data_IF_686745560737
#
_entry.id   IF_686745560737
#
_cell.length_a   1.000
_cell.length_b   1.000
_cell.length_c   1.000
_cell.angle_alpha   90.00
_cell.angle_beta   90.00
_cell.angle_gamma   90.00
#
_symmetry.space_group_name_H-M   'P 1'
#
loop_
_entity.id
_entity.type
_entity.pdbx_description
1 polymer ?
#
# COMPACT_ATOMS: atom_id res chain seq x y z
N UNK A 1 -9.75 12.16 27.68
CA UNK A 1 -8.15 12.36 27.26
C UNK A 1 -7.93 10.41 27.46
N UNK A 2 -8.23 9.24 28.10
CA UNK A 2 -7.55 8.18 28.53
C UNK A 2 -8.19 7.10 28.00
N UNK A 3 -9.31 7.40 26.79
CA UNK A 3 -10.34 6.49 26.16
C UNK A 3 -9.68 5.86 24.84
N UNK A 4 -8.92 4.88 24.52
CA UNK A 4 -8.81 4.49 23.05
C UNK A 4 -9.19 4.47 22.02
N UNK A 5 -10.73 4.05 22.36
CA UNK A 5 -11.74 3.81 21.35
C UNK A 5 -12.22 5.31 21.01
N UNK A 6 -11.98 6.34 21.54
CA UNK A 6 -12.52 7.50 21.28
C UNK A 6 -11.70 8.45 20.32
N UNK A 7 -10.55 7.88 20.84
CA UNK A 7 -9.19 8.44 20.14
C UNK A 7 -9.13 8.06 18.53
N UNK A 8 -9.57 6.51 18.48
CA UNK A 8 -9.39 6.05 16.97
C UNK A 8 -10.46 6.31 16.57
N UNK A 9 -11.56 6.58 16.82
CA UNK A 9 -13.26 6.71 16.30
C UNK A 9 -12.68 8.44 15.78
N UNK A 10 -11.99 9.38 16.71
CA UNK A 10 -11.91 10.48 16.25
C UNK A 10 -10.98 10.77 15.28
N UNK A 11 -9.84 9.77 15.02
CA UNK A 11 -9.18 9.78 13.71
C UNK A 11 -10.25 8.99 12.72
N UNK A 12 -10.62 8.07 12.50
CA UNK A 12 -11.67 7.94 11.70
C UNK A 12 -12.38 8.77 11.05
N UNK A 13 -13.02 9.36 11.71
CA UNK A 13 -13.81 10.51 11.79
C UNK A 13 -13.53 11.75 11.04
N UNK A 14 -12.16 11.93 11.05
CA UNK A 14 -11.40 13.00 11.14
C UNK A 14 -10.61 13.04 9.22
N UNK A 15 -10.68 11.24 9.40
CA UNK A 15 -10.61 11.38 7.91
C UNK A 15 -11.46 11.45 6.90
N UNK A 16 -12.62 11.26 7.19
CA UNK A 16 -13.75 10.88 6.41
C UNK A 16 -14.45 11.90 6.47
N UNK A 17 -14.10 13.12 7.07
CA UNK A 17 -14.07 14.96 6.90
C UNK A 17 -13.05 15.56 5.72
N UNK A 18 -11.86 14.65 5.31
CA UNK A 18 -11.45 15.01 4.70
C UNK A 18 -10.11 15.58 5.62
N UNK A 19 -10.37 15.81 6.46
CA UNK A 19 -8.94 16.48 7.61
C UNK A 19 -7.55 15.49 7.05
N UNK A 20 -7.18 17.06 6.76
CA UNK A 20 -5.42 16.94 6.12
C UNK A 20 -4.40 15.94 6.98
N UNK A 21 -3.69 14.94 6.67
CA UNK A 21 -2.85 13.99 7.46
C UNK A 21 -1.73 14.30 8.29
N UNK A 22 -1.54 15.69 8.04
CA UNK A 22 -0.53 16.62 9.52
C UNK A 22 -1.43 16.58 10.31
N UNK A 23 -2.84 17.54 10.39
CA UNK A 23 -3.70 17.77 11.42
C UNK A 23 -4.20 16.59 12.85
N UNK A 24 -4.68 15.43 11.16
CA UNK A 24 -4.54 14.04 12.08
C UNK A 24 -3.72 13.56 13.22
N UNK A 25 -2.92 13.22 12.63
CA UNK A 25 -0.94 13.04 12.80
C UNK A 25 -1.28 14.02 13.97
N UNK A 26 -1.20 15.30 14.01
CA UNK A 26 -0.99 16.56 15.18
C UNK A 26 -1.62 15.99 16.53
N UNK A 27 -3.27 15.47 15.85
CA UNK A 27 -4.00 14.97 17.02
C UNK A 27 -3.71 13.33 17.86
N UNK A 28 -3.42 12.53 17.01
CA UNK A 28 -2.68 11.69 17.33
C UNK A 28 -1.70 12.04 18.35
N UNK A 29 -0.79 12.24 17.64
CA UNK A 29 0.35 12.38 18.66
C UNK A 29 0.57 13.14 20.09
N UNK A 30 -0.64 14.14 20.26
CA UNK A 30 -1.23 14.72 21.83
C UNK A 30 -1.30 13.53 22.42
N UNK A 31 -2.05 12.68 21.88
CA UNK A 31 -2.23 11.43 23.03
C UNK A 31 -1.81 10.03 22.69
N UNK A 32 -0.55 10.44 22.16
CA UNK A 32 0.00 8.96 21.83
C UNK A 32 0.16 7.86 22.63
N UNK A 33 0.46 8.43 24.46
CA UNK A 33 0.26 7.82 25.29
C UNK A 33 -0.92 6.63 25.50
N UNK A 34 -2.00 7.64 25.27
CA UNK A 34 -3.21 6.70 25.01
C UNK A 34 -3.39 5.81 23.80
N UNK A 35 -2.56 5.99 22.57
CA UNK A 35 -2.93 4.92 21.70
C UNK A 35 -2.23 4.00 21.69
N UNK A 36 -0.71 4.42 22.09
CA UNK A 36 0.23 2.65 22.48
C UNK A 36 -0.34 1.63 23.78
N UNK A 37 -1.83 2.25 24.13
CA UNK A 37 -2.23 1.08 24.90
C UNK A 37 -3.08 0.19 24.15
N UNK A 38 -2.89 0.04 22.94
CA UNK A 38 -4.09 -0.31 21.80
C UNK A 38 -4.00 -0.55 20.61
N UNK A 39 -3.54 -1.87 20.18
CA UNK A 39 -2.99 -2.20 18.97
C UNK A 39 -3.58 -1.49 17.57
N UNK A 40 -4.50 -1.41 17.80
CA UNK A 40 -5.70 -0.29 16.44
C UNK A 40 -5.22 0.45 16.53
N UNK A 41 -5.15 1.18 17.37
CA UNK A 41 -5.10 2.70 17.73
C UNK A 41 -3.40 3.09 17.47
N UNK A 42 -2.68 2.57 17.90
CA UNK A 42 -1.22 2.69 17.68
C UNK A 42 -0.57 2.15 16.00
N UNK A 43 -1.52 1.40 15.52
CA UNK A 43 -1.10 1.17 14.27
C UNK A 43 -2.09 2.39 13.07
N UNK A 44 -2.94 2.60 13.60
CA UNK A 44 -3.56 3.44 12.99
C UNK A 44 -2.58 5.25 12.91
N UNK A 45 -2.01 5.00 13.94
CA UNK A 45 -0.75 6.02 13.97
C UNK A 45 0.37 5.82 13.23
N UNK A 46 0.82 5.13 12.99
CA UNK A 46 1.78 3.92 11.85
C UNK A 46 1.47 4.45 10.50
N UNK A 47 0.28 4.38 9.94
CA UNK A 47 -0.49 4.36 9.00
C UNK A 47 -0.31 6.09 8.84
N UNK A 48 -0.78 6.83 9.81
CA UNK A 48 -0.73 8.45 9.40
C UNK A 48 0.75 8.75 9.24
N UNK A 49 1.99 7.83 9.96
CA UNK A 49 3.36 8.57 9.59
C UNK A 49 3.59 8.25 8.37
N UNK A 50 2.92 7.00 7.60
CA UNK A 50 3.29 6.85 6.51
C UNK A 50 2.96 7.76 5.27
N UNK A 51 1.63 8.09 5.46
CA UNK A 51 1.10 9.17 4.73
C UNK A 51 1.79 10.71 4.80
N UNK A 52 2.19 10.63 6.03
CA UNK A 52 3.09 12.03 6.13
C UNK A 52 4.20 11.59 5.90
N UNK A 53 5.11 10.48 5.28
CA UNK A 53 6.46 10.55 4.66
C UNK A 53 7.18 9.94 5.85
N UNK A 54 7.11 10.22 7.08
CA UNK A 54 8.25 9.96 8.54
C UNK A 54 8.07 8.61 8.60
N UNK A 55 8.48 7.39 7.51
CA UNK A 55 8.52 6.51 7.74
C UNK A 55 9.31 6.02 8.90
N UNK A 56 10.40 6.35 9.22
CA UNK A 56 11.20 5.82 10.58
C UNK A 56 10.16 5.67 11.59
N UNK A 57 9.49 6.71 11.98
CA UNK A 57 8.39 6.59 12.82
C UNK A 57 7.67 5.41 12.93
N UNK A 58 7.14 5.53 11.57
CA UNK A 58 6.37 3.99 11.31
C UNK A 58 7.31 3.04 11.59
N UNK A 59 7.94 2.61 11.11
CA UNK A 59 8.87 1.29 11.14
C UNK A 59 9.39 1.46 12.80
N UNK A 60 9.41 2.22 13.35
CA UNK A 60 9.67 2.32 14.95
C UNK A 60 8.21 1.35 15.70
N UNK A 61 7.26 2.18 15.51
CA UNK A 61 6.29 1.22 16.07
C UNK A 61 5.87 -0.34 15.43
N UNK A 62 5.96 -0.49 14.07
CA UNK A 62 5.79 -1.57 13.73
C UNK A 62 6.85 -2.89 13.59
N UNK A 63 7.85 -2.19 14.39
CA UNK A 63 8.54 -3.21 14.65
C UNK A 63 9.22 -3.39 16.08
N UNK A 64 9.20 -2.39 17.12
CA UNK A 64 9.45 -2.71 18.59
C UNK A 64 8.52 -3.25 19.08
N UNK A 65 7.04 -3.04 18.64
CA UNK A 65 6.12 -3.09 19.45
C UNK A 65 5.30 -4.84 19.09
N UNK A 66 5.34 -6.01 20.20
CA UNK A 66 4.58 -7.16 19.70
C UNK A 66 3.08 -7.06 19.61
N UNK A 67 2.71 -6.92 18.18
CA UNK A 67 0.64 -6.53 17.87
C UNK A 67 0.40 -7.98 18.64
N UNK A 68 -0.86 -7.69 18.62
CA UNK A 68 -1.57 -9.17 18.63
C UNK A 68 -3.05 -9.31 17.64
N UNK A 69 -2.63 -10.42 16.41
CA UNK A 69 -3.80 -10.41 15.42
C UNK A 69 -4.68 -10.97 16.04
N UNK A 70 -5.59 -10.54 16.64
CA UNK A 70 -7.08 -10.99 16.38
C UNK A 70 -7.90 -11.34 15.10
N UNK A 71 -8.60 -12.38 14.87
CA UNK A 71 -8.97 -12.84 13.60
C UNK A 71 -9.26 -12.04 12.87
N UNK A 72 -9.02 -11.64 11.73
CA UNK A 72 -8.83 -10.98 10.79
C UNK A 72 -7.36 -10.31 10.89
N UNK A 73 -6.10 -10.73 11.37
CA UNK A 73 -4.81 -9.73 10.79
C UNK A 73 -4.89 -9.31 9.52
N UNK A 74 -5.40 -9.12 8.53
CA UNK A 74 -5.53 -8.20 7.24
C UNK A 74 -5.26 -6.79 7.73
N UNK A 75 -3.87 -6.28 7.59
CA UNK A 75 -3.96 -4.89 7.46
C UNK A 75 -2.52 -4.55 8.37
N UNK A 76 -1.98 -5.46 8.78
CA UNK A 76 -0.22 -5.26 9.67
C UNK A 76 0.67 -5.51 8.74
N UNK A 77 1.22 -6.28 8.10
CA UNK A 77 1.60 -6.38 6.83
C UNK A 77 1.81 -5.08 5.79
N UNK A 78 0.93 -4.65 5.38
CA UNK A 78 0.44 -3.28 4.39
C UNK A 78 1.06 -2.08 5.02
N UNK A 79 1.30 -1.61 6.02
CA UNK A 79 1.84 -0.38 6.11
C UNK A 79 3.46 -0.87 6.73
N UNK A 80 3.89 -1.80 7.06
CA UNK A 80 5.16 -2.21 7.21
C UNK A 80 6.31 -1.93 5.92
N UNK A 81 5.34 -3.16 5.15
CA UNK A 81 5.83 -3.10 3.66
C UNK A 81 5.91 -1.53 3.25
N UNK A 82 4.91 -0.85 2.95
CA UNK A 82 4.82 0.41 2.16
C UNK A 82 5.64 1.16 2.95
N UNK A 83 5.93 1.33 3.83
CA UNK A 83 7.20 2.03 5.09
C UNK A 83 8.33 2.19 4.51
N UNK A 84 8.91 0.38 4.04
CA UNK A 84 10.26 -0.17 3.86
C UNK A 84 10.14 0.36 2.15
N UNK A 85 9.73 0.16 1.56
CA UNK A 85 8.99 0.33 0.21
C UNK A 85 9.46 1.88 -0.01
N UNK A 86 8.55 2.53 0.50
CA UNK A 86 8.84 4.57 -0.02
C UNK A 86 10.36 5.24 1.03
N UNK A 87 10.36 4.58 2.04
CA UNK A 87 11.66 4.91 2.74
C UNK A 87 12.94 4.15 1.66
N UNK A 88 12.81 3.24 0.92
CA UNK A 88 13.82 2.90 0.12
C UNK A 88 13.87 3.78 -1.22
N UNK A 89 12.94 4.14 -1.65
CA UNK A 89 12.51 4.67 -3.08
C UNK A 89 12.80 6.50 -2.85
N UNK A 90 13.09 6.81 -1.42
CA UNK A 90 13.33 8.12 -1.00
C UNK A 90 14.77 7.62 -1.30
N UNK A 91 15.46 6.76 -0.72
CA UNK A 91 17.43 6.42 -0.40
C UNK A 91 17.18 6.44 -2.00
N UNK A 92 17.08 5.16 -2.93
CA UNK A 92 17.04 5.40 -4.29
C UNK A 92 17.63 6.84 -4.43
N UNK A 93 16.21 7.96 -4.47
CA UNK A 93 16.47 8.75 -4.83
C UNK A 93 17.56 9.83 -4.64
N UNK A 94 18.14 9.54 -3.64
CA UNK A 94 19.37 9.72 -2.88
C UNK A 94 20.79 9.33 -3.17
N UNK A 95 20.37 8.25 -4.08
CA UNK A 95 21.61 6.96 -4.44
C UNK A 95 22.26 6.65 -3.58
N UNK A 96 21.52 6.23 -2.65
CA UNK A 96 22.48 4.98 -1.58
C UNK A 96 21.25 3.84 -1.81
N UNK A 97 21.82 3.50 -2.32
CA UNK A 97 21.86 2.10 -3.13
C UNK A 97 21.60 0.79 -1.98
N UNK A 98 22.72 1.29 -1.15
CA UNK A 98 22.82 0.43 -0.15
C UNK A 98 21.26 0.11 0.63
N UNK A 99 21.54 1.08 0.98
CA UNK A 99 20.30 1.60 2.04
C UNK A 99 18.72 1.35 1.81
N UNK A 100 18.52 1.67 0.49
CA UNK A 100 17.48 0.84 -0.06
C UNK A 100 17.02 -0.19 -0.11
N UNK A 101 17.91 -0.90 -0.92
CA UNK A 101 17.87 -2.91 -1.23
C UNK A 101 17.80 -3.16 0.35
N UNK A 102 18.34 -2.88 1.16
CA UNK A 102 18.01 -3.52 2.60
C UNK A 102 16.74 -3.16 2.89
N UNK A 103 16.29 -2.12 2.93
CA UNK A 103 14.60 -1.46 2.84
C UNK A 103 13.81 -2.49 2.35
N UNK A 104 14.28 -3.06 0.88
CA UNK A 104 13.27 -3.35 0.37
C UNK A 104 13.77 -5.45 0.19
N UNK A 105 14.81 -5.77 1.03
CA UNK A 105 14.69 -6.71 0.88
C UNK A 105 14.34 -7.17 2.73
N UNK A 106 14.10 -5.97 3.92
CA UNK A 106 13.27 -6.38 4.84
C UNK A 106 12.49 -6.28 4.66
N UNK A 107 11.06 -5.70 2.78
CA UNK A 107 10.16 -5.95 3.20
C UNK A 107 9.47 -7.30 3.26
N UNK A 108 10.38 -8.11 2.76
CA UNK A 108 10.57 -9.82 2.37
C UNK A 108 10.18 -10.50 3.56
N UNK A 109 10.52 -9.95 4.58
CA UNK A 109 11.04 -10.78 5.93
C UNK A 109 9.87 -11.15 6.43
N UNK A 110 9.01 -10.54 6.87
CA UNK A 110 7.84 -9.81 7.52
C UNK A 110 8.13 -10.47 8.80
N UNK A 111 8.63 -9.22 9.86
CA UNK A 111 8.89 -9.87 11.36
C UNK A 111 7.70 -10.43 11.82
N UNK A 112 8.18 -11.29 13.06
CA UNK A 112 6.77 -12.08 13.72
C UNK A 112 6.40 -11.02 14.79
N UNK A 113 7.24 -10.39 15.44
CA UNK A 113 6.26 -9.30 16.28
C UNK A 113 4.78 -8.30 15.78
N UNK A 114 4.75 -8.79 14.19
CA UNK A 114 3.46 -8.39 13.75
C UNK A 114 2.55 -9.33 13.82
N UNK A 115 2.85 -10.70 14.29
CA UNK A 115 1.66 -11.51 14.63
C UNK A 115 1.18 -12.40 13.07
N UNK A 116 1.60 -11.28 12.07
CA UNK A 116 0.75 -12.01 10.73
C UNK A 116 2.17 -13.12 9.80
N UNK A 117 1.30 -13.70 9.41
CA UNK A 117 1.97 -15.39 8.76
C UNK A 117 2.03 -14.64 7.08
N UNK A 118 3.40 -14.74 6.48
CA UNK A 118 3.15 -14.61 4.68
C UNK A 118 1.54 -14.99 4.55
N UNK A 119 1.14 -13.88 3.28
CA UNK A 119 0.42 -14.24 2.70
C UNK A 119 0.32 -15.66 2.19
N UNK A 120 -1.47 -16.06 2.25
CA UNK A 120 -0.96 -17.09 1.31
C UNK A 120 -1.04 -17.06 -0.73
N UNK A 121 -1.36 -16.24 -0.97
CA UNK A 121 -0.88 -15.49 -1.93
C UNK A 121 0.60 -14.78 -2.33
N UNK A 122 0.77 -14.41 -3.18
CA UNK A 122 2.21 -13.18 -3.45
C UNK A 122 1.84 -12.04 -2.88
N UNK A 123 1.09 -11.50 -2.12
CA UNK A 123 1.02 -10.62 -1.25
C UNK A 123 1.53 -9.15 -2.31
N UNK A 124 2.06 -8.12 -1.63
CA UNK A 124 2.96 -7.35 -2.44
C UNK A 124 4.45 -7.59 -3.03
N UNK A 125 4.86 -9.09 -3.21
CA UNK A 125 6.21 -9.48 -3.04
C UNK A 125 6.41 -8.58 -4.83
N UNK A 126 5.43 -9.04 -5.70
CA UNK A 126 5.86 -8.15 -7.27
C UNK A 126 5.70 -6.89 -7.06
N UNK A 127 5.42 -6.00 -6.30
CA UNK A 127 5.59 -4.53 -6.20
C UNK A 127 7.43 -4.55 -5.39
N UNK A 128 7.55 -5.20 -4.09
CA UNK A 128 8.97 -5.44 -3.54
C UNK A 128 10.12 -5.37 -4.27
N UNK A 129 10.21 -6.47 -4.97
CA UNK A 129 10.96 -7.49 -6.15
C UNK A 129 11.12 -6.44 -7.30
N UNK A 130 9.85 -5.81 -7.75
CA UNK A 130 9.95 -5.14 -8.86
C UNK A 130 11.33 -3.81 -8.29
N UNK A 131 10.49 -3.32 -7.21
CA UNK A 131 11.80 -1.79 -7.13
C UNK A 131 13.33 -2.63 -6.41
N UNK A 132 13.10 -3.55 -6.23
CA UNK A 132 14.44 -4.20 -5.75
C UNK A 132 15.58 -4.92 -6.86
N UNK A 133 14.71 -4.81 -7.84
CA UNK A 133 15.39 -5.03 -9.25
C UNK A 133 15.70 -3.84 -10.00
N UNK A 134 14.69 -2.69 -9.88
CA UNK A 134 15.52 -1.34 -9.91
C UNK A 134 16.37 -0.94 -9.20
N UNK A 135 16.87 -0.90 -7.88
CA UNK A 135 17.86 -1.09 -7.46
C UNK A 135 19.59 -1.69 -7.66
N UNK A 136 19.38 -2.80 -8.04
CA UNK A 136 20.49 -3.62 -8.58
C UNK A 136 20.48 -3.28 -9.90
N UNK A 137 19.79 -2.70 -10.62
CA UNK A 137 20.34 -2.02 -11.99
C UNK A 137 20.87 -0.95 -11.52
N UNK A 138 20.36 -0.08 -10.57
CA UNK A 138 21.07 0.85 -10.57
C UNK A 138 22.30 0.59 -9.70
N UNK A 139 22.95 0.05 -8.78
CA UNK A 139 23.89 -0.51 -8.73
C UNK A 139 24.73 -1.45 -9.76
N UNK A 140 24.21 -1.79 -10.98
CA UNK A 140 25.09 -2.37 -12.18
C UNK A 140 25.41 -3.83 -12.01
N UNK A 141 24.38 -4.40 -10.75
CA UNK A 141 24.22 -5.82 -11.07
C UNK A 141 22.87 -6.83 -11.71
N UNK A 142 23.81 -6.84 -12.91
CA UNK A 142 22.30 -6.77 -14.03
C UNK A 142 21.44 -8.40 -13.73
N UNK A 143 23.05 -8.88 -13.22
CA UNK A 143 22.44 -10.36 -12.84
C UNK A 143 21.25 -10.51 -11.95
N UNK A 144 21.71 -10.11 -10.64
CA UNK A 144 20.41 -9.78 -9.66
C UNK A 144 19.26 -9.28 -10.40
N UNK A 145 19.26 -7.96 -11.11
CA UNK A 145 18.23 -7.21 -11.84
C UNK A 145 17.41 -8.25 -12.22
N UNK A 146 17.44 -9.33 -13.50
CA UNK A 146 17.09 -10.07 -13.77
C UNK A 146 16.69 -11.41 -12.74
N UNK A 147 17.03 -11.61 -11.78
CA UNK A 147 16.45 -12.42 -11.14
C UNK A 147 15.61 -11.91 -10.12
N UNK A 148 15.29 -10.50 -9.56
CA UNK A 148 14.36 -10.18 -8.85
C UNK A 148 13.19 -9.93 -9.90
N UNK A 149 13.37 -9.53 -10.88
CA UNK A 149 12.38 -9.33 -12.01
C UNK A 149 11.51 -10.78 -12.13
N UNK A 150 12.46 -11.84 -12.58
CA UNK A 150 11.59 -13.33 -12.12
C UNK A 150 11.16 -13.68 -11.53
N UNK A 151 11.48 -13.44 -9.80
CA UNK A 151 10.73 -13.41 -8.79
C UNK A 151 9.83 -12.75 -8.64
N UNK A 152 9.68 -11.65 -9.07
CA UNK A 152 8.51 -10.80 -8.99
C UNK A 152 7.16 -11.47 -9.57
N UNK A 153 7.29 -12.73 -10.89
CA UNK A 153 6.35 -13.23 -11.89
C UNK A 153 5.79 -14.39 -10.60
N UNK A 154 6.44 -14.58 -9.40
CA UNK A 154 6.21 -15.73 -8.88
C UNK A 154 4.85 -15.76 -7.85
N UNK A 155 4.10 -16.79 -7.87
CA UNK A 155 2.69 -16.91 -7.32
C UNK A 155 1.63 -16.34 -7.56
N UNK A 156 0.18 -16.64 -7.02
CA UNK A 156 -0.73 -16.38 -7.45
C UNK A 156 -0.72 -14.76 -6.54
N UNK A 157 -1.42 -13.76 -7.58
CA UNK A 157 -1.92 -12.67 -7.01
C UNK A 157 -3.90 -12.17 -7.57
N UNK A 158 -4.15 -11.77 -6.24
CA UNK A 158 -5.45 -11.17 -6.67
C UNK A 158 -5.53 -10.07 -8.30
N UNK A 159 -6.30 -9.91 -8.87
CA UNK A 159 -6.42 -9.11 -10.15
C UNK A 159 -6.52 -8.03 -9.76
N UNK A 160 -5.21 -6.86 -9.93
CA UNK A 160 -5.08 -5.66 -9.59
C UNK A 160 -3.88 -5.06 -9.58
N UNK A 161 -3.44 -4.35 -8.51
CA UNK A 161 -2.02 -3.47 -8.97
C UNK A 161 -1.02 -4.65 -8.19
N UNK A 162 -0.57 -5.52 -8.64
CA UNK A 162 0.49 -6.27 -8.23
C UNK A 162 0.50 -6.67 -9.98
N UNK A 163 -0.38 -6.80 -10.75
CA UNK A 163 -0.71 -7.35 -12.24
C UNK A 163 0.51 -6.34 -12.95
N UNK A 164 0.12 -4.98 -12.75
CA UNK A 164 1.02 -3.87 -12.77
C UNK A 164 2.59 -3.91 -12.95
N UNK A 165 2.94 -4.16 -11.46
CA UNK A 165 4.52 -4.37 -11.50
C UNK A 165 5.18 -5.43 -11.91
N UNK A 166 4.28 -6.40 -12.13
CA UNK A 166 4.52 -8.01 -13.57
C UNK A 166 4.48 -7.42 -14.74
N UNK A 167 3.41 -7.08 -14.92
CA UNK A 167 3.61 -6.43 -16.33
C UNK A 167 4.80 -5.24 -16.81
N UNK A 168 5.10 -4.50 -15.94
CA UNK A 168 6.79 -3.37 -15.75
C UNK A 168 7.58 -4.69 -15.94
N UNK A 169 7.57 -6.31 -15.31
CA UNK A 169 8.84 -6.49 -14.69
C UNK A 169 8.70 -7.46 -16.37
N UNK A 170 7.80 -7.72 -16.79
CA UNK A 170 7.63 -8.95 -18.46
C UNK A 170 8.05 -7.84 -19.50
N UNK A 171 8.05 -6.57 -19.53
CA UNK A 171 8.36 -5.84 -20.46
C UNK A 171 9.86 -5.27 -20.67
N UNK A 172 10.32 -5.41 -19.08
CA UNK A 172 11.99 -5.16 -18.69
C UNK A 172 12.85 -6.55 -19.12
N UNK A 173 11.82 -7.62 -19.02
CA UNK A 173 12.40 -9.27 -19.21
C UNK A 173 12.32 -9.01 -21.10
N UNK A 174 11.83 -8.41 -21.45
CA UNK A 174 11.69 -8.68 -23.31
C UNK A 174 10.50 -9.37 -23.46
N UNK A 175 9.64 -9.82 -22.58
CA UNK A 175 8.31 -10.52 -22.87
C UNK A 175 7.24 -10.02 -23.02
N UNK A 176 7.57 -9.29 -24.09
CA UNK A 176 6.07 -8.39 -24.17
C UNK A 176 4.73 -9.00 -24.80
N UNK A 177 4.83 -10.15 -24.99
CA UNK A 177 3.59 -11.66 -25.44
C UNK A 177 2.34 -11.55 -24.93
N UNK A 178 3.42 -10.98 -23.16
CA UNK A 178 2.64 -11.97 -21.94
C UNK A 178 1.91 -10.68 -21.16
N UNK A 179 2.33 -9.14 -21.53
CA UNK A 179 1.90 -8.46 -20.84
C UNK A 179 0.57 -7.70 -20.93
N UNK A 180 -0.11 -8.56 -22.16
CA UNK A 180 -1.40 -7.83 -22.26
C UNK A 180 -2.60 -8.71 -21.00
N UNK A 181 -2.31 -9.91 -21.24
CA UNK A 181 -2.73 -10.63 -19.86
C UNK A 181 -2.57 -10.19 -18.41
N UNK A 182 -1.43 -9.27 -18.26
CA UNK A 182 -1.56 -8.78 -16.71
C UNK A 182 -2.38 -7.34 -16.89
N UNK A 183 -2.72 -6.94 -17.80
CA UNK A 183 -3.34 -5.52 -18.52
C UNK A 183 -4.87 -6.22 -18.36
N UNK A 184 -5.29 -7.14 -18.59
CA UNK A 184 -6.34 -7.81 -18.41
C UNK A 184 -6.62 -8.21 -17.20
N UNK A 185 -5.77 -8.46 -16.20
CA UNK A 185 -5.93 -8.76 -14.96
C UNK A 185 -6.29 -7.45 -14.06
N UNK A 186 -5.42 -6.31 -14.45
CA UNK A 186 -5.97 -5.10 -13.47
C UNK A 186 -7.34 -4.73 -14.61
N UNK A 187 -7.78 -5.01 -15.41
CA UNK A 187 -9.33 -4.22 -16.20
C UNK A 187 -10.02 -4.99 -15.17
N UNK A 188 -9.92 -6.40 -14.49
CA UNK A 188 -10.78 -7.59 -13.91
C UNK A 188 -10.81 -6.99 -12.76
N UNK A 189 -9.70 -6.64 -12.15
CA UNK A 189 -9.39 -5.82 -10.55
C UNK A 189 -9.99 -4.40 -10.82
N UNK A 190 -10.63 -3.54 -11.63
CA UNK A 190 -11.15 -2.13 -11.97
C UNK A 190 -12.64 -2.63 -11.80
N UNK A 191 -13.17 -3.76 -12.51
CA UNK A 191 -14.19 -3.79 -13.01
C UNK A 191 -15.25 -4.98 -11.35
N UNK A 192 -14.23 -4.99 -10.68
CA UNK A 192 -14.71 -6.16 -9.27
C UNK A 192 -15.06 -4.88 -8.24
N UNK A 193 -14.04 -3.88 -8.54
CA UNK A 193 -14.73 -2.45 -7.33
C UNK A 193 -15.82 -1.88 -7.63
N UNK A 194 -15.72 -1.54 -9.71
CA UNK A 194 -17.39 -0.75 -10.05
C UNK A 194 -18.61 -2.17 -9.71
N UNK A 195 -18.33 -2.85 -9.58
CA UNK A 195 -19.95 -4.19 -9.45
C UNK A 195 -20.40 -3.48 -7.76
N UNK A 196 -21.65 -3.05 -8.35
CA UNK A 196 -22.31 -2.51 -7.31
C UNK A 196 -22.56 -3.43 -6.07
N UNK A 197 -22.57 -2.72 -5.13
CA UNK A 197 -22.53 -3.51 -3.35
C UNK A 197 -23.60 -4.00 -3.25
N UNK A 198 -23.71 -5.44 -2.48
CA UNK A 198 -25.14 -6.19 -2.28
C UNK A 198 -26.41 -5.06 -1.35
N UNK A 199 -27.45 -4.32 -1.60
CA UNK A 199 -28.64 -3.71 -1.05
C UNK A 199 -28.40 -4.33 0.48
N UNK A 200 -28.49 -5.55 0.47
CA UNK A 200 -28.78 -6.37 2.10
C UNK A 200 -27.17 -6.79 2.48
N UNK A 201 -27.05 -6.22 3.58
CA UNK A 201 -25.44 -6.98 4.41
C UNK A 201 -26.00 -7.69 5.18
N UNK A 202 -25.44 -8.66 5.15
CA UNK A 202 -25.16 -9.51 6.13
C UNK A 202 -25.07 -9.48 7.59
N UNK A 203 -26.12 -9.83 8.66
CA UNK A 203 -25.73 -9.16 10.04
C UNK A 203 -24.47 -9.46 10.80
N UNK A 204 -23.72 -10.35 9.84
CA UNK A 204 -22.57 -10.87 10.44
C UNK A 204 -21.40 -10.15 9.91
N UNK A 205 -21.36 -9.15 9.26
CA UNK A 205 -20.69 -8.44 8.53
C UNK A 205 -19.82 -7.16 9.21
N UNK A 206 -20.08 -7.37 10.52
CA UNK A 206 -20.44 -6.17 11.17
C UNK A 206 -19.23 -5.63 12.88
N UNK A 207 -18.31 -6.57 12.23
CA UNK A 207 -17.09 -6.45 13.45
C UNK A 207 -15.64 -6.01 12.59
N UNK A 208 -15.82 -5.89 11.46
CA UNK A 208 -14.11 -5.21 10.64
C UNK A 208 -14.05 -4.59 9.72
N UNK A 209 -14.76 -4.06 9.31
CA UNK A 209 -14.78 -3.65 8.00
C UNK A 209 -15.51 -2.02 7.86
N UNK A 210 -15.57 -1.14 6.63
CA UNK A 210 -15.53 0.01 6.74
C UNK A 210 -17.17 0.15 6.69
N UNK A 211 -17.78 0.91 7.82
CA UNK A 211 -18.80 0.58 8.84
C UNK A 211 -20.14 1.19 7.67
N UNK A 212 -19.97 2.12 7.33
CA UNK A 212 -21.16 2.00 5.90
C UNK A 212 -21.01 1.78 4.54
N UNK A 213 -21.98 1.43 3.55
CA UNK A 213 -22.13 1.52 2.20
C UNK A 213 -21.49 2.92 1.56
N UNK A 214 -21.64 3.82 2.03
CA UNK A 214 -20.89 5.27 0.87
C UNK A 214 -19.28 5.18 1.51
N UNK A 215 -18.78 4.95 2.63
CA UNK A 215 -17.15 4.56 3.23
C UNK A 215 -16.69 3.45 2.04
N UNK A 216 -17.66 2.33 2.08
CA UNK A 216 -17.22 1.13 0.79
C UNK A 216 -17.75 1.54 -0.26
N UNK A 217 -18.25 2.55 -1.12
CA UNK A 217 -18.26 2.99 -2.26
C UNK A 217 -17.21 4.33 -2.14
N UNK A 218 -16.71 5.40 -1.24
CA UNK A 218 -15.28 5.54 -1.27
C UNK A 218 -14.10 5.51 -1.65
N UNK A 219 -13.81 4.71 -0.93
CA UNK A 219 -12.66 3.59 -1.19
C UNK A 219 -12.66 2.82 -2.20
N UNK A 220 -13.30 2.46 -2.66
CA UNK A 220 -13.15 1.48 -4.09
C UNK A 220 -13.51 2.35 -5.36
N UNK A 221 -14.18 3.28 -5.17
CA UNK A 221 -13.64 4.22 -6.19
C UNK A 221 -12.79 5.16 -6.50
N UNK A 222 -11.79 5.50 -5.38
CA UNK A 222 -10.90 5.82 -5.14
C UNK A 222 -9.85 4.68 -5.43
N UNK A 223 -10.02 3.62 -4.91
CA UNK A 223 -9.08 2.43 -5.56
C UNK A 223 -9.75 1.91 -7.15
N UNK A 224 -10.48 2.27 -7.53
CA UNK A 224 -10.72 2.10 -9.49
C UNK A 224 -9.63 3.28 -9.70
N UNK A 225 -10.43 4.62 -9.08
CA UNK A 225 -9.39 5.41 -10.27
C UNK A 225 -7.68 5.02 -10.34
N UNK A 226 -7.22 4.72 -8.71
CA UNK A 226 -5.99 4.37 -9.16
C UNK A 226 -5.76 3.20 -9.69
N UNK A 227 -6.79 2.15 -9.75
CA UNK A 227 -5.98 0.92 -10.99
C UNK A 227 -6.25 1.39 -12.53
N UNK A 228 -7.40 2.07 -12.51
CA UNK A 228 -7.08 2.95 -14.17
C UNK A 228 -5.91 3.18 -13.97
N UNK A 229 -5.40 4.35 -13.34
CA UNK A 229 -3.95 5.68 -13.74
C UNK A 229 -2.94 4.15 -14.04
N UNK A 230 -2.75 3.01 -13.10
CA UNK A 230 -1.86 2.15 -13.38
C UNK A 230 -2.10 1.93 -14.96
N UNK A 231 -3.12 1.41 -15.08
CA UNK A 231 -3.58 0.82 -16.60
C UNK A 231 -3.07 1.57 -17.53
N UNK A 232 -3.57 3.03 -17.56
CA UNK A 232 -2.93 4.48 -18.27
C UNK A 232 -1.58 4.03 -18.39
N UNK A 233 -1.05 4.08 -17.41
CA UNK A 233 0.80 4.23 -17.19
C UNK A 233 1.46 2.89 -18.45
N UNK A 234 0.46 1.82 -18.17
CA UNK A 234 1.08 0.19 -18.89
C UNK A 234 0.94 0.59 -20.31
N UNK A 235 -0.39 1.31 -20.67
CA UNK A 235 -0.63 1.75 -21.92
C UNK A 235 0.27 2.77 -22.47
N UNK A 236 1.15 3.36 -21.68
CA UNK A 236 1.54 4.81 -22.07
C UNK A 236 1.13 5.92 -22.34
N UNK A 237 0.11 6.10 -21.34
CA UNK A 237 -0.82 7.28 -21.32
C UNK A 237 -0.64 7.74 -19.91
N UNK A 238 1.22 9.26 -19.58
CA UNK A 238 1.20 9.53 -18.29
C UNK A 238 0.54 10.63 -17.99
N UNK A 239 -0.22 11.26 -19.24
CA UNK A 239 -0.75 13.03 -18.25
C UNK A 239 -2.51 11.99 -18.36
N UNK A 240 -3.13 11.51 -18.61
CA UNK A 240 -3.77 10.06 -18.25
C UNK A 240 -4.04 9.68 -17.03
N UNK A 241 -3.25 8.96 -16.70
CA UNK A 241 -2.38 8.81 -15.26
C UNK A 241 -2.78 9.45 -14.69
N UNK A 242 -1.74 11.06 -14.51
CA UNK A 242 -1.73 11.76 -13.23
C UNK A 242 -3.25 12.36 -13.20
N UNK A 243 -3.87 12.52 -14.33
CA UNK A 243 -5.31 12.80 -14.36
C UNK A 243 -5.99 12.28 -13.04
N UNK A 244 -5.87 10.68 -13.49
CA UNK A 244 -6.48 9.61 -12.89
C UNK A 244 -6.20 9.69 -11.30
N UNK A 245 -4.97 9.43 -10.84
CA UNK A 245 -4.49 9.77 -9.44
C UNK A 245 -4.36 10.94 -8.82
N UNK A 246 -4.95 11.97 -9.47
CA UNK A 246 -5.33 13.45 -8.90
C UNK A 246 -6.79 13.43 -8.43
N UNK A 247 -7.68 12.66 -9.02
CA UNK A 247 -8.79 12.22 -8.75
C UNK A 247 -9.09 11.44 -8.09
N UNK A 248 -8.35 9.89 -7.62
CA UNK A 248 -8.15 9.14 -6.85
C UNK A 248 -7.75 9.75 -5.06
N UNK A 249 -6.27 11.00 -5.25
CA UNK A 249 -6.45 11.82 -4.02
C UNK A 249 -7.44 12.36 -3.88
N UNK A 250 -8.25 13.10 -4.22
CA UNK A 250 -9.33 14.20 -3.52
C UNK A 250 -10.40 13.00 -3.80
N UNK A 251 -10.98 11.82 -3.63
CA UNK A 251 -11.54 11.21 -2.87
C UNK A 251 -11.22 10.72 -1.43
N UNK A 252 -9.87 10.31 -1.94
CA UNK A 252 -9.25 9.95 -0.25
C UNK A 252 -7.54 10.04 -0.82
N UNK A 253 -7.27 11.25 0.35
CA UNK A 253 -6.05 11.78 0.35
C UNK A 253 -5.13 10.84 0.80
N UNK A 254 -5.53 10.11 1.81
CA UNK A 254 -4.62 8.73 2.35
C UNK A 254 -3.88 7.66 1.26
N UNK A 255 -4.39 7.84 0.44
CA UNK A 255 -4.35 7.03 -1.10
C UNK A 255 -2.17 7.06 -1.62
N UNK A 256 -1.71 6.68 -0.24
CA UNK A 256 -0.21 7.23 -0.52
C UNK A 256 0.67 6.51 -1.57
N UNK A 257 0.01 5.32 -2.32
CA UNK A 257 0.39 5.09 -3.40
C UNK A 257 0.20 5.52 -5.11
N UNK A 258 -0.81 6.16 -4.96
CA UNK A 258 -1.47 7.48 -5.54
C UNK A 258 -0.44 8.68 -5.77
N UNK A 259 -0.31 9.16 -4.90
CA UNK A 259 0.63 10.43 -4.77
C UNK A 259 2.05 9.96 -5.02
N UNK A 260 2.73 8.91 -4.24
CA UNK A 260 4.04 8.31 -4.48
C UNK A 260 3.98 8.32 -6.46
N UNK A 261 2.68 7.56 -7.00
CA UNK A 261 3.21 7.27 -7.88
C UNK A 261 3.24 8.49 -8.74
N UNK A 262 2.40 9.53 -8.75
CA UNK A 262 1.45 11.10 -9.45
C UNK A 262 3.10 11.27 -8.95
N UNK A 263 4.03 11.69 -8.21
CA UNK A 263 5.03 13.05 -7.64
C UNK A 263 6.18 12.68 -9.03
N UNK A 264 6.20 11.04 -9.34
CA UNK A 264 6.99 10.53 -10.36
C UNK A 264 7.11 11.14 -12.09
N UNK A 265 5.97 11.33 -12.04
CA UNK A 265 4.96 11.49 -13.77
C UNK A 265 5.35 13.02 -13.99
#
# INVERSE_FOLDING_TARGET
>A
PGNFRALEEMDKLAEKLGVGTAERLASMQTYRATAEKYDACILRMAYLFNEAGDYDESLKILTSRRFHVWEGGEGLLAPFVDALLLRGLNKMAAKDFGAAQKDFETALTYPENLQAGRPGDAGMEPKVRYFLAQCRKAQGDNAGYKAELENALKGWVVPGEMNYYRLRALTELGKAGETAAQLEEIRKGIAALEKPLPRVIDAYAKFGGSNTPAERVGHRTAQALYLRGLAALAEGKPSEAKELFGRALKERPSLIWAKAVADTL
#
